data_IF_232803624569
#
_entry.id   IF_232803624569
#
_cell.length_a   1.000
_cell.length_b   1.000
_cell.length_c   1.000
_cell.angle_alpha   90.00
_cell.angle_beta   90.00
_cell.angle_gamma   90.00
#
_symmetry.space_group_name_H-M   'P 1'
#
loop_
_entity.id
_entity.type
_entity.pdbx_description
1 polymer ?
#
# COMPACT_ATOMS: atom_id res chain seq x y z
N UNK A 1 -29.14 17.64 34.77
CA UNK A 1 -28.59 17.28 33.15
C UNK A 1 -28.57 15.95 33.18
N UNK A 2 -29.20 15.75 31.38
CA UNK A 2 -29.76 14.18 31.09
C UNK A 2 -28.32 13.93 30.42
N UNK A 3 -27.66 12.96 30.76
CA UNK A 3 -26.61 12.53 29.76
C UNK A 3 -27.29 11.73 28.65
N UNK A 4 -27.09 12.07 27.65
CA UNK A 4 -27.38 11.57 26.21
C UNK A 4 -26.31 10.39 26.33
N UNK A 5 -26.65 9.01 26.82
CA UNK A 5 -25.93 8.19 26.65
C UNK A 5 -26.54 7.34 24.77
N UNK A 6 -25.07 7.22 24.11
CA UNK A 6 -25.33 7.03 22.55
C UNK A 6 -26.48 5.91 22.95
N UNK A 7 -27.60 5.22 21.57
CA UNK A 7 -28.18 4.34 21.72
C UNK A 7 -27.35 3.13 21.49
N UNK A 8 -27.68 1.97 22.09
CA UNK A 8 -26.83 1.00 21.75
C UNK A 8 -26.74 0.37 20.02
N UNK A 9 -27.60 0.93 19.53
CA UNK A 9 -27.55 0.71 18.05
C UNK A 9 -26.72 1.55 17.20
N UNK A 10 -26.10 2.89 17.62
CA UNK A 10 -25.24 3.64 16.87
C UNK A 10 -23.72 2.69 17.28
N UNK A 11 -23.44 2.18 18.40
CA UNK A 11 -22.05 1.39 18.44
C UNK A 11 -22.25 0.34 17.49
N UNK A 12 -22.68 -0.30 17.19
CA UNK A 12 -22.95 -1.65 16.50
C UNK A 12 -22.82 -1.77 15.40
N UNK A 13 -22.70 -0.51 14.39
CA UNK A 13 -23.09 -0.20 12.60
C UNK A 13 -22.16 0.43 12.55
N UNK A 14 -20.79 1.25 13.92
CA UNK A 14 -19.64 2.04 13.79
C UNK A 14 -18.31 1.06 13.00
N UNK A 15 -18.20 0.10 13.40
CA UNK A 15 -16.82 -0.96 12.53
C UNK A 15 -16.94 -1.21 11.40
N UNK A 16 -18.25 -1.87 11.17
CA UNK A 16 -18.71 -1.71 9.10
C UNK A 16 -18.55 -0.33 8.74
N UNK A 17 -19.09 0.27 9.00
CA UNK A 17 -19.12 1.69 8.23
C UNK A 17 -17.45 2.49 8.92
N UNK A 18 -16.77 2.25 9.51
CA UNK A 18 -15.66 2.21 10.01
C UNK A 18 -14.56 2.15 8.59
N UNK A 19 -14.67 0.47 8.76
CA UNK A 19 -13.65 -0.18 7.58
C UNK A 19 -14.38 -0.17 6.65
N UNK A 20 -15.52 0.20 5.85
CA UNK A 20 -15.93 0.53 4.73
C UNK A 20 -15.50 2.33 4.27
N UNK A 21 -15.30 3.05 5.36
CA UNK A 21 -14.99 4.21 5.37
C UNK A 21 -13.20 4.48 4.98
N UNK A 22 -12.65 3.34 5.81
CA UNK A 22 -11.17 3.80 5.91
C UNK A 22 -10.54 2.66 4.83
N UNK A 23 -11.57 2.20 3.98
CA UNK A 23 -11.12 1.32 3.00
C UNK A 23 -11.53 2.44 1.42
N UNK A 24 -12.43 3.39 1.58
CA UNK A 24 -12.77 4.52 0.34
C UNK A 24 -11.85 5.36 0.82
N UNK A 25 -11.52 6.04 2.07
CA UNK A 25 -10.54 7.26 2.44
C UNK A 25 -9.32 6.81 1.79
N UNK A 26 -9.20 5.07 1.14
CA UNK A 26 -7.66 4.80 0.90
C UNK A 26 -6.82 5.29 2.16
N UNK A 27 -6.85 5.75 3.08
CA UNK A 27 -6.49 5.44 4.29
C UNK A 27 -5.68 4.64 5.15
N UNK A 28 -6.29 3.38 5.15
CA UNK A 28 -5.52 2.02 6.16
C UNK A 28 -5.16 1.12 4.70
N UNK A 29 -3.58 1.03 4.91
CA UNK A 29 -3.09 -0.21 4.86
C UNK A 29 -3.47 -0.85 5.46
N UNK A 30 -5.17 -1.68 5.05
CA UNK A 30 -5.54 -2.70 5.26
C UNK A 30 -4.77 -3.97 4.59
N UNK A 31 -3.52 -4.53 4.79
CA UNK A 31 -2.64 -5.59 4.03
C UNK A 31 -3.69 -6.81 4.87
N UNK A 32 -3.84 -7.84 3.97
CA UNK A 32 -4.94 -8.97 4.41
C UNK A 32 -4.22 -9.54 5.94
N UNK A 33 -3.06 -9.29 6.30
CA UNK A 33 -2.71 -10.03 7.59
C UNK A 33 -3.00 -9.03 8.94
N UNK A 34 -3.73 -7.97 8.73
CA UNK A 34 -4.60 -7.18 9.94
C UNK A 34 -5.80 -7.37 10.09
N UNK A 35 -6.36 -8.25 8.88
CA UNK A 35 -7.35 -8.92 8.79
C UNK A 35 -7.88 -10.28 10.63
N UNK A 36 -6.62 -11.05 9.71
CA UNK A 36 -6.78 -12.01 10.43
C UNK A 36 -6.65 -11.93 12.04
N UNK A 37 -6.11 -11.39 12.79
CA UNK A 37 -5.69 -10.79 14.16
C UNK A 37 -7.00 -10.29 14.79
N UNK A 38 -7.49 -9.54 13.57
CA UNK A 38 -8.72 -8.57 13.72
C UNK A 38 -10.13 -9.29 13.81
N UNK A 39 -10.27 -10.64 13.10
CA UNK A 39 -10.96 -11.82 13.14
C UNK A 39 -12.08 -11.75 14.61
N UNK A 40 -11.23 -11.99 15.57
CA UNK A 40 -11.90 -12.54 16.85
C UNK A 40 -13.03 -10.86 16.83
N UNK A 41 -11.98 -9.48 17.07
CA UNK A 41 -12.83 -8.72 16.95
C UNK A 41 -14.08 -7.87 16.06
N UNK A 42 -14.13 -8.91 14.92
CA UNK A 42 -15.43 -8.57 14.21
C UNK A 42 -16.26 -9.92 14.38
N UNK A 43 -16.29 -10.69 14.61
CA UNK A 43 -17.11 -12.05 15.20
C UNK A 43 -18.02 -11.22 16.67
N UNK A 44 -16.72 -10.85 17.52
CA UNK A 44 -17.86 -9.85 18.99
C UNK A 44 -18.36 -8.87 18.57
N UNK A 45 -18.07 -8.33 17.53
CA UNK A 45 -18.83 -7.17 16.71
C UNK A 45 -20.10 -7.57 16.58
N UNK A 46 -19.94 -8.05 15.23
CA UNK A 46 -21.09 -9.29 14.44
C UNK A 46 -21.71 -9.61 15.80
N UNK A 47 -21.64 -10.74 16.63
CA UNK A 47 -22.58 -10.91 17.92
C UNK A 47 -22.77 -9.73 18.59
N UNK A 48 -22.38 -8.58 18.93
CA UNK A 48 -23.21 -8.04 19.74
C UNK A 48 -24.29 -6.89 18.66
N UNK A 49 -23.95 -7.03 17.06
CA UNK A 49 -25.10 -5.99 16.54
C UNK A 49 -25.90 -7.25 16.92
N UNK A 50 -25.84 -8.28 16.52
CA UNK A 50 -26.97 -9.28 16.61
C UNK A 50 -27.64 -9.48 17.69
N UNK A 51 -27.48 -9.10 19.13
CA UNK A 51 -27.64 -9.04 20.38
C UNK A 51 -28.46 -7.95 20.48
N UNK A 52 -28.09 -6.48 19.99
CA UNK A 52 -28.96 -5.51 19.80
C UNK A 52 -29.92 -5.45 19.29
N UNK A 53 -30.56 -6.27 18.13
CA UNK A 53 -31.78 -6.55 17.48
C UNK A 53 -32.75 -7.81 18.26
N UNK A 54 -32.29 -7.89 19.21
CA UNK A 54 -33.44 -8.82 20.32
C UNK A 54 -34.83 -8.13 20.27
N UNK A 55 -35.82 -8.59 19.61
CA UNK A 55 -37.12 -7.81 19.57
C UNK A 55 -37.15 -7.19 18.14
N UNK A 56 -36.41 -6.65 17.36
CA UNK A 56 -36.89 -6.91 15.75
C UNK A 56 -37.39 -8.07 15.14
N UNK A 57 -38.07 -8.04 13.89
CA UNK A 57 -38.36 -9.20 12.95
C UNK A 57 -37.02 -9.83 13.03
N UNK A 58 -36.96 -11.05 13.02
CA UNK A 58 -35.65 -11.87 12.80
C UNK A 58 -35.20 -11.70 11.59
N UNK A 59 -35.83 -11.80 10.70
CA UNK A 59 -34.88 -11.37 9.13
C UNK A 59 -34.29 -10.48 8.80
N UNK A 60 -34.15 -8.75 9.83
CA UNK A 60 -33.51 -7.57 9.76
C UNK A 60 -31.73 -7.87 9.54
N UNK A 61 -31.91 -8.54 10.59
CA UNK A 61 -30.71 -8.50 11.46
C UNK A 61 -29.70 -9.91 10.74
N UNK A 62 -30.76 -10.41 10.32
CA UNK A 62 -29.89 -11.82 9.93
C UNK A 62 -29.52 -11.53 8.46
N UNK A 63 -30.36 -10.88 7.25
CA UNK A 63 -30.06 -9.76 5.93
C UNK A 63 -28.93 -9.31 6.74
N UNK A 64 -28.65 -7.95 7.29
CA UNK A 64 -27.29 -7.17 7.48
C UNK A 64 -26.25 -7.80 7.84
N UNK A 65 -26.55 -8.85 8.31
CA UNK A 65 -25.54 -10.16 8.72
C UNK A 65 -24.67 -10.97 7.61
N UNK A 66 -25.80 -11.08 6.48
CA UNK A 66 -25.61 -11.79 5.54
C UNK A 66 -24.98 -10.75 4.30
N UNK A 67 -25.88 -9.57 4.15
CA UNK A 67 -25.27 -8.89 3.32
C UNK A 67 -23.70 -8.59 3.77
N UNK A 68 -23.08 -7.64 5.12
CA UNK A 68 -22.26 -7.53 5.37
C UNK A 68 -20.64 -9.07 5.08
N UNK A 69 -21.45 -10.02 5.66
CA UNK A 69 -20.62 -11.23 5.14
C UNK A 69 -20.06 -11.37 3.55
N UNK A 70 -21.38 -11.49 2.87
CA UNK A 70 -21.57 -11.00 1.03
C UNK A 70 -20.64 -10.02 0.87
N UNK A 71 -20.14 -8.80 1.47
CA UNK A 71 -19.69 -7.75 0.89
C UNK A 71 -17.97 -8.13 1.30
N UNK A 72 -17.87 -8.46 2.56
CA UNK A 72 -16.30 -9.27 2.97
C UNK A 72 -16.07 -10.23 1.79
N UNK A 73 -16.37 -11.69 2.16
CA UNK A 73 -16.16 -12.67 0.96
C UNK A 73 -16.40 -11.92 -0.39
N UNK A 74 -16.65 -11.55 -0.99
CA UNK A 74 -16.79 -10.69 -2.25
C UNK A 74 -15.88 -9.95 -2.62
N UNK A 75 -15.83 -8.90 -1.42
CA UNK A 75 -14.04 -7.95 -1.80
C UNK A 75 -12.56 -8.72 -1.55
N UNK A 76 -12.85 -10.10 -0.67
CA UNK A 76 -11.50 -11.18 -0.72
C UNK A 76 -11.81 -11.39 -1.86
N UNK A 77 -12.85 -11.77 -2.39
CA UNK A 77 -12.62 -13.16 -3.51
C UNK A 77 -12.50 -11.76 -4.80
N UNK A 78 -12.88 -10.65 -5.42
CA UNK A 78 -12.86 -10.14 -6.17
C UNK A 78 -11.78 -9.02 -6.35
N UNK A 79 -11.22 -8.83 -5.21
CA UNK A 79 -10.22 -7.44 -5.14
C UNK A 79 -8.91 -8.22 -4.63
N UNK A 80 -8.87 -8.56 -3.56
CA UNK A 80 -7.98 -9.45 -2.41
C UNK A 80 -7.25 -10.64 -2.69
N UNK A 81 -7.73 -11.50 -3.17
CA UNK A 81 -7.30 -12.42 -3.72
C UNK A 81 -6.62 -12.39 -5.42
N UNK A 82 -6.87 -12.15 -6.58
CA UNK A 82 -6.18 -11.67 -7.36
C UNK A 82 -5.14 -10.42 -7.42
N UNK A 83 -4.99 -9.10 -6.75
CA UNK A 83 -4.08 -8.43 -5.96
C UNK A 83 -3.14 -9.39 -5.37
N UNK A 84 -2.98 -10.13 -4.40
CA UNK A 84 -1.88 -11.23 -3.46
C UNK A 84 -1.38 -12.10 -4.76
N UNK A 85 -2.27 -12.76 -5.77
CA UNK A 85 -1.89 -13.71 -6.42
C UNK A 85 -1.12 -12.69 -7.86
N UNK A 86 -1.22 -12.00 -7.93
CA UNK A 86 -0.08 -11.04 -9.02
C UNK A 86 0.96 -10.79 -8.49
N UNK A 87 0.67 -10.54 -6.83
CA UNK A 87 2.34 -10.32 -6.08
C UNK A 87 3.09 -11.58 -6.13
N UNK A 88 2.40 -12.83 -5.61
CA UNK A 88 3.10 -13.65 -5.31
C UNK A 88 3.27 -14.26 -6.98
N UNK A 89 2.84 -14.42 -8.19
CA UNK A 89 3.67 -14.68 -9.45
C UNK A 89 4.55 -13.23 -10.08
N UNK A 90 4.87 -12.73 -9.24
CA UNK A 90 5.99 -11.76 -9.27
C UNK A 90 7.24 -12.08 -8.31
N UNK A 91 7.22 -12.78 -7.33
CA UNK A 91 7.96 -13.17 -6.47
C UNK A 91 9.39 -13.37 -7.04
N UNK A 92 9.35 -13.97 -7.70
CA UNK A 92 10.75 -14.50 -8.46
C UNK A 92 11.12 -13.31 -8.91
N UNK A 93 10.80 -12.52 -9.58
CA UNK A 93 11.23 -11.24 -9.89
C UNK A 93 11.83 -10.04 -9.06
N UNK A 94 10.83 -9.85 -8.17
CA UNK A 94 11.10 -9.19 -7.10
C UNK A 94 12.58 -9.68 -6.24
N UNK A 95 13.17 -11.01 -6.19
CA UNK A 95 14.11 -11.48 -5.64
C UNK A 95 15.57 -10.99 -6.83
N UNK A 96 14.67 -11.37 -8.02
CA UNK A 96 15.94 -11.51 -9.06
C UNK A 96 16.27 -9.64 -9.04
N UNK A 97 15.63 -8.50 -8.76
CA UNK A 97 15.37 -7.47 -8.24
C UNK A 97 16.48 -7.12 -7.07
N UNK A 98 15.75 -7.59 -6.29
CA UNK A 98 16.72 -7.41 -5.09
C UNK A 98 18.27 -7.94 -4.87
N UNK A 99 18.75 -9.10 -5.57
CA UNK A 99 20.05 -9.76 -5.86
C UNK A 99 20.72 -8.79 -6.59
N UNK A 100 20.22 -8.00 -7.61
CA UNK A 100 20.30 -6.99 -8.48
C UNK A 100 20.83 -6.16 -8.10
N UNK A 101 19.90 -5.41 -7.00
CA UNK A 101 20.76 -4.42 -6.17
C UNK A 101 21.76 -4.22 -5.61
N UNK A 102 22.75 -5.42 -5.49
CA UNK A 102 23.82 -5.71 -4.48
C UNK A 102 24.81 -5.83 -5.55
N UNK A 103 24.70 -5.87 -7.18
CA UNK A 103 25.39 -5.48 -8.09
C UNK A 103 25.61 -4.56 -8.65
N UNK A 104 24.42 -3.80 -8.68
CA UNK A 104 24.08 -2.64 -9.73
C UNK A 104 24.55 -1.61 -8.94
N UNK A 105 24.63 -1.34 -7.21
CA UNK A 105 24.69 -0.01 -6.92
C UNK A 105 26.16 -0.40 -5.93
N UNK A 106 26.49 0.42 -5.35
CA UNK A 106 28.02 0.80 -4.59
C UNK A 106 27.46 0.62 -3.27
N UNK A 107 28.29 -0.43 -2.42
CA UNK A 107 28.30 -0.51 -1.08
C UNK A 107 27.97 0.48 0.07
N UNK A 108 27.33 0.83 0.56
CA UNK A 108 26.55 1.79 1.10
C UNK A 108 25.44 2.87 0.55
N UNK A 109 25.20 2.18 -0.54
CA UNK A 109 23.55 3.07 -1.42
C UNK A 109 22.55 3.17 -0.56
N UNK A 110 21.72 4.38 -0.48
CA UNK A 110 20.80 4.16 0.43
C UNK A 110 19.72 4.35 -1.29
N UNK A 111 18.61 3.30 -1.45
CA UNK A 111 18.04 3.32 -2.49
C UNK A 111 16.37 3.29 -2.33
N UNK A 112 15.98 4.48 -2.70
CA UNK A 112 14.62 5.13 -3.11
C UNK A 112 13.27 3.54 -2.83
N UNK A 113 12.44 2.88 -2.44
CA UNK A 113 11.19 1.71 -2.99
C UNK A 113 10.47 2.40 -2.32
N UNK A 114 9.34 1.69 -3.29
CA UNK A 114 7.66 2.35 -2.61
C UNK A 114 7.31 1.01 -2.26
N UNK A 115 7.62 -0.53 -2.64
CA UNK A 115 7.58 -1.48 -1.89
C UNK A 115 8.83 -1.93 -0.67
N UNK A 116 8.99 -1.85 0.35
CA UNK A 116 10.20 -2.11 1.11
C UNK A 116 10.18 -4.17 1.81
N UNK A 117 9.20 -4.40 1.70
CA UNK A 117 9.01 -5.27 2.21
C UNK A 117 10.17 -6.69 1.66
N UNK A 118 10.15 -6.81 -0.17
CA UNK A 118 10.65 -8.27 -0.27
C UNK A 118 12.32 -7.45 -0.41
N UNK A 119 12.30 -6.34 -1.00
CA UNK A 119 13.47 -5.80 -0.97
C UNK A 119 14.47 -5.92 0.32
N UNK A 120 13.86 -5.59 1.53
CA UNK A 120 14.55 -5.15 2.82
C UNK A 120 14.62 -6.68 3.61
N UNK A 121 13.86 -7.28 2.67
CA UNK A 121 14.00 -8.82 3.62
C UNK A 121 15.44 -10.01 2.53
N UNK A 122 15.14 -9.79 1.17
CA UNK A 122 16.28 -10.35 0.36
C UNK A 122 17.45 -9.34 -0.13
N UNK A 123 17.14 -7.97 0.15
CA UNK A 123 18.11 -7.41 -0.40
C UNK A 123 19.20 -7.09 0.74
N UNK A 124 20.54 -6.68 -0.07
CA UNK A 124 21.57 -6.31 1.33
C UNK A 124 21.84 -4.31 1.35
N UNK A 125 20.82 -3.91 0.65
CA UNK A 125 21.31 -2.42 0.59
C UNK A 125 20.36 -1.57 1.66
N UNK A 126 20.87 -0.88 1.92
CA UNK A 126 20.14 0.80 2.78
C UNK A 126 19.09 0.74 1.58
N UNK A 127 17.57 0.84 2.48
CA UNK A 127 16.62 1.47 1.89
C UNK A 127 15.90 2.47 2.25
N UNK A 128 15.22 3.51 1.76
CA UNK A 128 14.04 4.51 1.86
C UNK A 128 13.20 4.11 1.43
N UNK A 129 12.61 3.77 2.54
CA UNK A 129 10.66 3.78 1.99
C UNK A 129 9.80 4.71 1.39
N UNK A 130 9.30 4.73 0.77
CA UNK A 130 8.53 5.55 -0.11
C UNK A 130 6.82 5.17 0.88
N UNK A 131 6.72 4.08 1.04
CA UNK A 131 5.45 3.84 1.40
C UNK A 131 5.37 3.91 2.87
N UNK A 132 6.10 4.34 3.58
CA UNK A 132 6.21 4.95 4.80
C UNK A 132 5.72 3.91 6.34
N UNK A 133 5.70 2.81 5.88
CA UNK A 133 5.64 1.38 6.74
C UNK A 133 7.29 1.73 7.66
N UNK A 134 7.93 1.69 7.22
CA UNK A 134 9.44 1.88 8.29
C UNK A 134 9.92 3.12 8.46
N UNK A 135 9.50 3.65 7.36
CA UNK A 135 10.43 5.63 7.32
C UNK A 135 9.08 6.42 7.96
N UNK A 136 9.40 6.59 9.23
CA UNK A 136 8.30 7.96 9.42
C UNK A 136 8.65 9.25 8.46
N UNK A 137 7.62 9.69 8.46
CA UNK A 137 7.14 10.53 7.56
C UNK A 137 7.01 10.50 5.98
N UNK A 138 7.39 8.91 5.49
CA UNK A 138 7.57 9.35 4.65
C UNK A 138 6.02 9.87 3.33
N UNK A 139 5.02 9.15 4.19
CA UNK A 139 3.76 9.50 3.42
C UNK A 139 2.85 11.14 3.57
N UNK A 140 3.70 11.65 4.44
CA UNK A 140 3.35 13.07 4.52
C UNK A 140 4.45 14.22 3.56
N UNK A 141 5.96 13.61 3.85
CA UNK A 141 7.15 14.53 2.96
C UNK A 141 6.94 14.32 1.72
N UNK A 142 7.06 12.98 1.52
CA UNK A 142 7.21 12.35 0.01
C UNK A 142 5.59 12.20 -0.64
N UNK A 143 5.26 13.58 -1.27
CA UNK A 143 3.75 13.35 -1.87
C UNK A 143 4.12 12.23 -3.32
N UNK A 144 4.65 12.09 -3.71
CA UNK A 144 5.35 11.26 -4.94
C UNK A 144 5.57 11.91 -6.30
N UNK A 145 6.53 11.62 -6.91
CA UNK A 145 6.86 12.36 -8.35
C UNK A 145 6.12 12.71 -9.27
N UNK A 146 5.00 12.08 -9.58
CA UNK A 146 3.28 12.17 -10.23
C UNK A 146 2.88 13.69 -9.73
N UNK A 147 2.90 13.64 -8.35
CA UNK A 147 2.33 14.80 -7.53
C UNK A 147 2.61 16.11 -7.57
N UNK A 148 4.07 15.52 -6.75
CA UNK A 148 4.58 17.15 -6.54
C UNK A 148 6.67 16.91 -6.67
N UNK A 149 6.78 16.92 -8.10
CA UNK A 149 8.10 16.18 -8.41
C UNK A 149 9.49 17.20 -7.62
N UNK A 150 8.90 18.53 -6.85
CA UNK A 150 9.99 19.07 -6.65
C UNK A 150 10.17 19.02 -4.95
N UNK A 151 8.92 18.52 -4.43
CA UNK A 151 8.81 18.04 -3.06
C UNK A 151 9.44 17.14 -3.10
N UNK A 152 8.98 15.98 -3.28
CA UNK A 152 9.45 14.60 -3.90
C UNK A 152 11.23 14.39 -3.91
N UNK A 153 11.89 15.24 -4.58
CA UNK A 153 13.31 15.22 -4.81
C UNK A 153 13.76 16.46 -4.17
N UNK A 154 13.45 17.03 -3.17
CA UNK A 154 13.69 17.76 -2.07
C UNK A 154 13.88 16.61 -1.02
N UNK A 155 12.68 15.60 -0.48
CA UNK A 155 12.60 14.92 0.48
C UNK A 155 13.78 14.13 -0.26
N UNK A 156 13.85 13.32 -1.21
CA UNK A 156 14.73 12.28 -1.86
C UNK A 156 16.50 12.93 -1.39
N UNK A 157 16.75 13.99 -1.93
CA UNK A 157 17.93 14.92 -1.09
C UNK A 157 18.26 15.02 -0.12
N UNK A 158 17.44 15.25 1.13
CA UNK A 158 17.35 15.85 2.11
C UNK A 158 17.66 14.17 3.47
N UNK A 159 16.80 12.93 2.42
CA UNK A 159 17.44 11.74 3.11
C UNK A 159 18.58 10.95 2.95
N UNK A 160 19.39 11.69 1.71
CA UNK A 160 20.24 11.13 0.60
C UNK A 160 20.00 9.97 0.09
N UNK A 161 19.10 9.84 -0.62
CA UNK A 161 19.14 8.78 -1.62
C UNK A 161 19.59 8.98 -2.61
N UNK A 162 20.80 8.13 -2.96
CA UNK A 162 21.31 7.86 -3.95
C UNK A 162 21.08 7.34 -5.17
N UNK A 163 19.88 6.94 -5.24
CA UNK A 163 19.34 5.69 -6.47
C UNK A 163 17.50 5.48 -5.74
N UNK A 164 16.73 5.38 -6.64
CA UNK A 164 15.67 5.39 -6.75
C UNK A 164 15.52 4.15 -8.12
N UNK A 165 14.21 2.71 -7.16
CA UNK A 165 13.52 2.44 -8.04
C UNK A 165 12.18 2.30 -8.24
N UNK A 166 12.01 2.82 -9.80
CA UNK A 166 10.53 3.46 -10.15
C UNK A 166 9.79 2.18 -10.22
N UNK A 167 8.60 2.81 -9.31
CA UNK A 167 7.45 1.54 -9.34
C UNK A 167 6.66 1.47 -10.24
N UNK A 168 6.31 2.83 -10.96
CA UNK A 168 5.57 2.35 -11.96
C UNK A 168 5.91 4.00 -13.36
N UNK A 169 7.21 4.09 -13.62
CA UNK A 169 7.73 4.68 -14.70
C UNK A 169 7.04 6.27 -14.66
N UNK A 170 7.18 6.66 -13.55
CA UNK A 170 6.89 7.94 -13.13
C UNK A 170 8.11 9.44 -13.16
N UNK A 171 9.31 8.27 -13.18
CA UNK A 171 10.61 9.09 -13.53
C UNK A 171 10.55 9.68 -15.26
N UNK A 172 10.42 8.88 -16.11
CA UNK A 172 10.65 8.88 -17.17
C UNK A 172 9.82 10.55 -17.63
N UNK A 173 8.45 10.41 -17.10
CA UNK A 173 8.25 11.96 -17.70
C UNK A 173 9.22 13.47 -17.17
N UNK A 174 9.30 12.80 -16.01
CA UNK A 174 9.93 14.09 -15.07
C UNK A 174 11.73 14.38 -15.45
N UNK A 175 12.19 13.66 -16.18
CA UNK A 175 13.88 13.35 -16.84
C UNK A 175 14.29 14.78 -17.96
N UNK A 176 13.04 15.02 -18.35
CA UNK A 176 13.35 15.97 -19.30
C UNK A 176 13.50 17.49 -18.52
N UNK A 177 12.96 17.27 -17.17
CA UNK A 177 13.03 18.50 -16.21
C UNK A 177 14.11 18.68 -15.17
N UNK A 178 15.50 17.73 -15.29
CA UNK A 178 16.49 17.93 -14.52
C UNK A 178 17.09 18.84 -14.08
N UNK A 179 17.26 19.60 -15.20
CA UNK A 179 17.90 21.12 -14.92
C UNK A 179 17.23 22.02 -13.56
N UNK A 180 15.78 21.89 -13.92
CA UNK A 180 14.95 22.63 -12.74
C UNK A 180 14.67 21.72 -11.37
N UNK A 181 15.16 20.52 -11.41
CA UNK A 181 14.89 19.53 -10.28
C UNK A 181 16.21 19.92 -9.30
N UNK A 182 17.07 20.20 -10.26
CA UNK A 182 18.59 19.96 -9.82
C UNK A 182 19.13 18.12 -9.39
N UNK A 183 18.57 17.41 -10.66
CA UNK A 183 18.99 15.37 -10.29
C UNK A 183 18.69 15.62 -11.65
N UNK A 184 20.01 14.63 -11.88
CA UNK A 184 19.64 13.73 -13.38
C UNK A 184 19.57 12.27 -12.81
N UNK A 185 18.87 11.94 -13.91
CA UNK A 185 18.19 10.35 -13.38
C UNK A 185 18.65 9.30 -14.43
N UNK A 186 20.10 8.50 -13.78
CA UNK A 186 20.82 7.92 -14.81
C UNK A 186 20.22 6.41 -14.56
N UNK A 187 19.33 5.80 -16.08
CA UNK A 187 19.07 4.28 -15.59
C UNK A 187 19.96 3.51 -15.55
N UNK A 188 20.04 2.63 -15.04
CA UNK A 188 21.30 1.35 -14.35
C UNK A 188 20.67 -0.15 -14.81
N UNK A 189 18.94 -0.13 -14.52
CA UNK A 189 18.77 -1.61 -14.89
C UNK A 189 17.47 -1.13 -14.85
N UNK A 190 16.71 -2.58 -16.15
CA UNK A 190 14.89 -2.27 -15.67
C UNK A 190 14.67 -3.63 -16.12
N UNK A 191 13.82 -4.20 -15.42
CA UNK A 191 12.95 -5.76 -14.94
C UNK A 191 11.33 -5.71 -15.66
N UNK A 192 10.88 -6.39 -15.96
CA UNK A 192 9.74 -6.51 -16.40
C UNK A 192 8.90 -6.99 -15.56
N UNK A 193 7.83 -6.97 -14.88
CA UNK A 193 7.00 -7.61 -14.04
C UNK A 193 5.93 -8.45 -14.69
N UNK A 194 5.64 -9.50 -15.04
CA UNK A 194 4.09 -9.89 -15.43
C UNK A 194 2.86 -9.77 -14.20
N UNK A 195 2.01 -9.48 -15.26
CA UNK A 195 0.79 -8.92 -14.54
C UNK A 195 1.14 -7.54 -13.49
N UNK A 196 -0.47 -6.73 -14.10
CA UNK A 196 -0.03 -5.03 -13.53
C UNK A 196 -0.50 -5.18 -12.11
N UNK A 197 -0.70 -4.40 -11.67
CA UNK A 197 -0.94 -3.76 -10.07
C UNK A 197 -2.46 -4.55 -10.69
N UNK A 198 -3.46 -4.90 -9.79
CA UNK A 198 -4.60 -5.50 -10.04
C UNK A 198 -5.68 -4.28 -10.28
N UNK A 199 -5.53 -2.79 -10.38
CA UNK A 199 -5.85 -1.34 -10.35
C UNK A 199 -5.61 -1.22 -12.15
N UNK A 200 -4.19 -1.27 -12.30
CA UNK A 200 -3.97 -1.02 -14.24
C UNK A 200 -4.54 -1.54 -15.23
N UNK A 201 -4.86 -2.68 -14.93
CA UNK A 201 -5.22 -4.24 -15.88
C UNK A 201 -4.54 -4.00 -17.50
N UNK A 202 -2.55 -3.62 -16.85
CA UNK A 202 -1.41 -4.23 -17.86
C UNK A 202 -1.21 -5.65 -17.66
N UNK A 203 -0.88 -5.72 -18.97
CA UNK A 203 -0.21 -7.44 -18.92
C UNK A 203 1.25 -7.58 -18.05
N UNK A 204 1.62 -6.36 -18.22
CA UNK A 204 2.95 -6.16 -17.56
C UNK A 204 3.39 -4.32 -17.10
N UNK A 205 4.62 -4.26 -16.18
CA UNK A 205 4.54 -3.33 -15.92
C UNK A 205 6.29 -3.37 -15.80
N UNK A 206 6.84 -2.57 -16.11
CA UNK A 206 8.37 -2.31 -16.01
C UNK A 206 8.95 -1.24 -14.79
N UNK A 207 9.80 -1.99 -13.92
CA UNK A 207 10.69 -0.91 -12.97
C UNK A 207 12.33 -0.63 -13.55
N UNK A 208 12.54 0.49 -13.20
CA UNK A 208 13.45 1.08 -13.77
C UNK A 208 14.45 1.51 -12.27
N UNK A 209 15.82 0.97 -12.07
CA UNK A 209 16.65 1.80 -11.17
C UNK A 209 17.39 2.58 -11.66
N UNK A 210 17.17 4.08 -10.99
CA UNK A 210 18.16 5.19 -11.23
C UNK A 210 18.91 5.28 -10.69
N UNK A 211 20.27 5.56 -10.75
CA UNK A 211 21.07 6.72 -10.09
C UNK A 211 20.46 7.64 -9.93
N UNK A 212 20.43 8.63 -8.66
CA UNK A 212 20.56 10.09 -8.45
C UNK A 212 21.64 10.57 -8.64
N UNK A 213 22.20 11.42 -9.80
CA UNK A 213 23.27 12.57 -10.18
C UNK A 213 22.56 14.11 -9.57
N UNK A 214 22.96 13.88 -8.29
CA UNK A 214 22.57 15.75 -7.69
C UNK A 214 23.64 16.24 -7.75
#
# INVERSE_FOLDING_TARGET
MRRCRPSPDILSVMPAFLLALLLVMGGAPVTTRYLVPALPALFAGLASISAGFQGRPRRLPEAAFTATLCVQLGCGILLVRPHMAGVASNMETYREVAAGLDSLTPPGSLIAVQEIGVFGYEGHRRLLDLGGLVTPGAGTDFPGLDRDATASIRYLRSRGATHILDPHGVVKPIMGLSDRLGVDFVPLASWVFPGGTSLSGAATYTRVLYRLDW
#
